data_IF_906631068412
#
_entry.id   IF_906631068412
#
_cell.length_a   1.000
_cell.length_b   1.000
_cell.length_c   1.000
_cell.angle_alpha   90.00
_cell.angle_beta   90.00
_cell.angle_gamma   90.00
#
_symmetry.space_group_name_H-M   'P 1'
#
loop_
_entity.id
_entity.type
_entity.pdbx_description
1 polymer ?
#
# COMPACT_ATOMS: atom_id res chain seq x y z
N UNK A 1 -15.63 -4.31 -1.39
CA UNK A 1 -15.08 -3.77 -2.29
C UNK A 1 -13.89 -4.82 -3.25
N UNK A 2 -14.27 -5.20 -4.14
CA UNK A 2 -13.61 -6.15 -4.81
C UNK A 2 -12.17 -5.46 -6.02
N UNK A 3 -11.32 -6.09 -7.20
CA UNK A 3 -10.79 -5.43 -7.74
C UNK A 3 -11.54 -5.63 -8.74
N UNK A 4 -12.81 -6.39 -8.94
CA UNK A 4 -14.01 -5.97 -10.04
C UNK A 4 -14.66 -4.83 -9.59
N UNK A 5 -15.22 -4.26 -8.74
CA UNK A 5 -16.03 -3.24 -7.98
C UNK A 5 -14.81 -1.72 -8.24
N UNK A 6 -13.36 -2.10 -8.50
CA UNK A 6 -12.52 -0.83 -8.68
C UNK A 6 -12.22 -1.27 -9.96
N UNK A 7 -12.15 -2.11 -10.79
CA UNK A 7 -12.03 -1.72 -12.20
C UNK A 7 -13.69 -1.10 -12.97
N UNK A 8 -14.92 -1.15 -12.14
CA UNK A 8 -16.12 -0.49 -12.17
C UNK A 8 -16.06 0.99 -12.28
N UNK A 9 -15.39 0.94 -11.04
CA UNK A 9 -15.45 2.59 -10.37
C UNK A 9 -14.89 3.34 -11.73
N UNK A 10 -13.17 2.82 -11.95
CA UNK A 10 -12.29 3.66 -12.48
C UNK A 10 -12.78 3.79 -14.55
N UNK A 11 -13.88 2.70 -14.68
CA UNK A 11 -14.47 2.92 -15.82
C UNK A 11 -15.28 3.59 -15.59
N UNK A 12 -16.16 3.73 -14.52
CA UNK A 12 -17.18 4.71 -14.86
C UNK A 12 -16.58 6.50 -14.68
N UNK A 13 -15.57 6.48 -13.93
CA UNK A 13 -15.57 7.98 -13.70
C UNK A 13 -14.30 8.38 -15.03
N UNK A 14 -13.33 7.24 -15.31
CA UNK A 14 -12.47 7.66 -16.48
C UNK A 14 -13.12 7.77 -18.14
N UNK A 15 -14.05 6.96 -18.16
CA UNK A 15 -14.89 6.91 -19.43
C UNK A 15 -13.88 5.88 -20.51
N UNK A 16 -13.34 5.09 -19.63
CA UNK A 16 -12.50 4.07 -20.45
C UNK A 16 -13.40 2.47 -21.15
N UNK A 17 -12.95 2.00 -21.66
CA UNK A 17 -13.53 0.79 -21.59
C UNK A 17 -12.97 -0.26 -20.58
N UNK A 18 -14.13 -0.89 -20.26
CA UNK A 18 -14.11 -2.19 -19.30
C UNK A 18 -12.62 -2.92 -19.47
N UNK A 19 -12.44 -3.11 -20.76
CA UNK A 19 -11.11 -3.92 -20.92
C UNK A 19 -9.95 -3.11 -20.54
N UNK A 20 -9.79 -2.05 -21.07
CA UNK A 20 -8.63 -1.05 -20.80
C UNK A 20 -8.06 -0.77 -19.03
N UNK A 21 -9.92 -0.27 -18.33
CA UNK A 21 -9.93 -0.10 -17.18
C UNK A 21 -9.23 -1.32 -16.33
N UNK A 22 -9.79 -2.55 -16.83
CA UNK A 22 -8.91 -4.15 -16.26
C UNK A 22 -7.79 -4.14 -16.44
N UNK A 23 -7.36 -3.97 -17.47
CA UNK A 23 -5.93 -3.97 -18.22
C UNK A 23 -4.95 -2.86 -17.11
N UNK A 24 -5.66 -1.44 -17.04
CA UNK A 24 -4.66 -0.56 -15.99
C UNK A 24 -4.57 -1.30 -14.64
N UNK A 25 -5.78 -1.44 -14.02
CA UNK A 25 -6.07 -2.09 -12.51
C UNK A 25 -4.78 -3.13 -12.08
N UNK A 26 -4.88 -4.07 -13.47
CA UNK A 26 -3.73 -5.19 -13.28
C UNK A 26 -2.63 -4.79 -13.55
N UNK A 27 -2.27 -3.68 -14.58
CA UNK A 27 -0.70 -3.48 -14.28
C UNK A 27 -0.38 -2.45 -13.27
N UNK A 28 -1.24 -1.92 -12.75
CA UNK A 28 -0.53 -1.41 -11.23
C UNK A 28 -0.43 -1.89 -10.13
N UNK A 29 -1.37 -3.05 -9.65
CA UNK A 29 -1.22 -4.43 -9.14
C UNK A 29 0.17 -4.64 -9.42
N UNK A 30 0.20 -5.16 -10.59
CA UNK A 30 1.75 -5.93 -11.11
C UNK A 30 3.08 -5.37 -10.85
N UNK A 31 2.99 -3.35 -11.26
CA UNK A 31 3.92 -3.09 -10.83
C UNK A 31 4.22 -2.72 -9.15
N UNK A 32 3.13 -3.02 -8.50
CA UNK A 32 3.44 -3.00 -7.16
C UNK A 32 3.96 -4.43 -6.80
N UNK A 33 3.84 -5.76 -7.41
CA UNK A 33 4.18 -6.89 -6.97
C UNK A 33 5.42 -7.15 -7.05
N UNK A 34 6.24 -6.91 -8.30
CA UNK A 34 7.38 -6.76 -9.05
C UNK A 34 8.29 -5.72 -8.46
N UNK A 35 8.15 -4.21 -7.94
CA UNK A 35 8.74 -3.52 -6.65
C UNK A 35 9.14 -3.93 -5.48
N UNK A 36 8.35 -5.24 -5.01
CA UNK A 36 8.18 -5.82 -3.71
C UNK A 36 9.33 -6.73 -3.82
N UNK A 37 8.73 -7.75 -5.03
CA UNK A 37 9.30 -8.97 -5.73
C UNK A 37 11.63 -8.80 -5.30
N UNK A 38 11.90 -7.61 -5.71
CA UNK A 38 13.00 -7.03 -5.71
C UNK A 38 13.58 -6.83 -4.39
N UNK A 39 12.64 -6.50 -3.89
CA UNK A 39 13.09 -6.06 -2.17
C UNK A 39 12.72 -4.48 -2.20
N UNK A 40 12.22 -3.47 -3.28
CA UNK A 40 12.14 -2.56 -2.77
C UNK A 40 11.04 -1.79 -2.31
N UNK A 41 10.60 -0.74 -1.70
CA UNK A 41 9.38 0.03 -1.10
C UNK A 41 8.71 0.77 -1.97
N UNK A 42 7.70 0.34 -2.12
CA UNK A 42 6.53 1.51 -3.03
C UNK A 42 6.04 2.11 -2.22
N UNK A 43 6.19 3.61 -2.22
CA UNK A 43 5.69 4.80 -1.45
C UNK A 43 4.18 5.05 -1.93
N UNK A 44 3.36 5.42 -2.00
CA UNK A 44 2.24 5.83 -2.08
C UNK A 44 1.97 6.47 -1.53
N UNK A 45 2.15 8.29 -1.92
CA UNK A 45 1.64 9.79 -0.94
C UNK A 45 0.43 9.98 -1.03
N UNK A 46 0.29 10.39 0.57
CA UNK A 46 -1.03 10.25 0.96
C UNK A 46 -1.65 8.85 1.04
N UNK A 47 -1.19 8.24 0.94
CA UNK A 47 -2.06 6.45 0.95
C UNK A 47 -1.36 5.69 2.47
N UNK A 48 0.03 4.90 1.77
CA UNK A 48 1.35 4.41 2.40
C UNK A 48 2.03 3.91 2.01
N UNK A 49 2.71 2.93 2.92
CA UNK A 49 4.34 2.23 2.33
C UNK A 49 4.12 1.05 2.18
N UNK A 50 4.36 0.04 1.30
CA UNK A 50 4.95 -1.19 1.16
C UNK A 50 5.98 -1.53 1.33
N UNK A 51 6.55 -2.40 2.30
CA UNK A 51 7.70 -2.54 2.83
C UNK A 51 7.67 -4.01 3.06
N UNK A 52 8.97 -4.23 2.13
CA UNK A 52 9.77 -5.99 2.12
C UNK A 52 10.67 -5.72 3.55
N UNK A 53 10.25 -6.56 4.37
CA UNK A 53 11.27 -7.08 5.74
C UNK A 53 11.95 -8.55 5.19
N UNK A 54 12.93 -8.48 6.17
CA UNK A 54 13.26 -9.79 6.22
C UNK A 54 13.44 -10.47 7.77
N UNK A 55 12.62 -11.55 7.99
CA UNK A 55 11.92 -11.65 9.35
C UNK A 55 13.51 -13.05 9.62
N UNK A 56 14.30 -13.25 10.61
CA UNK A 56 14.94 -14.08 10.76
C UNK A 56 14.78 -15.37 11.83
N UNK A 57 15.44 -16.45 11.79
CA UNK A 57 15.19 -17.49 12.24
C UNK A 57 14.48 -17.80 14.00
N UNK A 58 13.73 -18.14 14.04
CA UNK A 58 13.11 -18.26 15.54
C UNK A 58 12.31 -19.56 15.99
N UNK A 59 12.79 -19.52 17.09
CA UNK A 59 11.10 -20.52 17.69
C UNK A 59 10.13 -20.38 17.80
N UNK A 60 9.23 -20.80 17.46
CA UNK A 60 7.92 -21.00 17.46
C UNK A 60 7.23 -21.97 18.24
N UNK A 61 6.02 -22.26 18.24
CA UNK A 61 5.06 -23.17 19.08
C UNK A 61 3.85 -23.86 18.55
N UNK A 62 3.32 -25.05 17.99
CA UNK A 62 2.67 -25.33 17.35
C UNK A 62 1.26 -24.93 17.78
N UNK A 63 0.46 -24.21 17.49
CA UNK A 63 -0.92 -24.23 18.18
C UNK A 63 -1.69 -25.12 18.42
N UNK A 64 -1.48 -26.25 18.27
CA UNK A 64 -1.88 -27.54 18.55
C UNK A 64 -1.70 -28.39 18.96
N UNK A 65 -0.22 -28.21 19.63
CA UNK A 65 0.20 -29.51 19.90
C UNK A 65 1.55 -29.12 21.23
N UNK A 66 1.65 -27.56 21.07
CA UNK A 66 2.63 -26.86 22.31
C UNK A 66 4.11 -26.73 21.41
N UNK A 67 4.53 -28.19 20.73
CA UNK A 67 6.16 -28.05 20.74
C UNK A 67 6.37 -27.00 20.06
N UNK A 68 8.28 -26.88 20.11
CA UNK A 68 8.87 -26.39 19.70
C UNK A 68 9.08 -26.17 17.89
N UNK A 69 8.66 -25.47 17.24
CA UNK A 69 8.84 -25.55 15.83
C UNK A 69 9.66 -24.41 15.15
N UNK A 70 11.06 -25.13 14.82
CA UNK A 70 11.68 -23.81 13.93
C UNK A 70 11.26 -23.37 12.77
N UNK A 71 11.26 -21.94 13.05
CA UNK A 71 10.77 -20.82 11.46
C UNK A 71 11.69 -20.48 11.29
N UNK A 72 11.34 -20.57 10.00
CA UNK A 72 12.56 -20.59 8.73
C UNK A 72 12.55 -18.98 8.39
N UNK A 73 13.88 -18.26 8.38
CA UNK A 73 14.15 -16.69 7.59
C UNK A 73 13.37 -17.41 6.53
N UNK A 74 12.73 -15.78 6.10
CA UNK A 74 11.58 -16.03 5.13
C UNK A 74 11.28 -13.84 4.99
N UNK A 75 11.12 -13.69 3.76
CA UNK A 75 10.72 -12.22 3.16
C UNK A 75 9.02 -12.17 3.60
N UNK A 76 8.91 -10.90 4.40
CA UNK A 76 7.12 -10.89 4.39
C UNK A 76 6.56 -9.26 3.88
N UNK A 77 5.79 -8.63 3.03
CA UNK A 77 5.47 -7.77 2.83
C UNK A 77 4.33 -7.19 4.39
N UNK A 78 4.94 -5.44 4.78
CA UNK A 78 3.99 -4.91 5.61
C UNK A 78 3.44 -4.00 4.77
N UNK A 79 2.27 -3.50 5.18
CA UNK A 79 1.82 -2.26 4.43
C UNK A 79 1.57 -0.90 5.60
N UNK A 80 2.26 0.15 5.82
CA UNK A 80 2.30 0.97 6.37
C UNK A 80 1.45 2.31 6.06
N UNK A 81 0.24 2.36 6.46
CA UNK A 81 -0.45 3.73 6.22
C UNK A 81 0.05 4.70 6.69
N UNK A 82 -0.35 5.49 5.64
CA UNK A 82 -0.13 7.29 6.00
C UNK A 82 -1.00 8.06 7.36
N UNK A 83 -0.14 9.05 7.55
CA UNK A 83 -1.04 9.89 8.71
C UNK A 83 -2.50 10.32 8.23
N UNK A 84 -2.24 10.73 6.37
CA UNK A 84 -3.15 11.30 6.29
C UNK A 84 -4.33 10.27 5.74
N UNK A 85 -3.97 9.23 5.72
CA UNK A 85 -4.96 7.69 5.10
C UNK A 85 -5.73 7.39 7.04
N UNK A 86 -4.43 7.31 7.85
CA UNK A 86 -5.08 7.22 9.05
C UNK A 86 -6.02 8.28 9.80
N UNK A 87 -5.45 9.29 9.09
CA UNK A 87 -6.75 10.36 9.90
C UNK A 87 -8.13 10.12 9.17
N UNK A 88 -8.12 9.70 8.28
CA UNK A 88 -9.39 9.61 7.40
C UNK A 88 -10.10 8.31 7.65
N UNK A 89 -9.66 7.45 8.10
CA UNK A 89 -10.22 6.11 8.59
C UNK A 89 -10.63 6.51 10.23
N UNK A 90 -9.75 7.07 10.93
CA UNK A 90 -9.59 7.06 12.22
C UNK A 90 -10.54 8.38 13.20
N UNK A 91 -10.55 9.79 11.83
CA UNK A 91 -11.38 10.42 12.55
C UNK A 91 -13.29 10.23 12.81
N UNK A 92 -13.56 9.73 13.34
CA UNK A 92 -14.91 10.52 14.31
C UNK A 92 -13.98 11.54 15.24
N UNK A 93 -13.84 13.10 14.71
CA UNK A 93 -12.95 13.90 15.85
C UNK A 93 -12.17 14.62 14.98
N UNK A 94 -12.40 15.66 15.03
CA UNK A 94 -11.49 17.15 14.29
C UNK A 94 -9.60 16.61 14.22
N UNK A 95 -9.68 16.71 12.85
CA UNK A 95 -8.51 17.65 12.03
C UNK A 95 -8.78 18.25 10.98
N UNK A 96 -9.24 19.87 11.24
CA UNK A 96 -9.31 20.98 10.37
C UNK A 96 -8.67 20.93 9.16
N UNK A 97 -8.73 21.21 8.14
CA UNK A 97 -8.31 20.93 6.69
C UNK A 97 -7.43 22.78 6.32
N UNK A 98 -6.14 23.03 7.52
CA UNK A 98 -5.92 24.06 7.06
C UNK A 98 -4.27 23.96 6.41
N UNK A 99 -3.61 22.87 7.10
CA UNK A 99 -2.31 22.71 6.68
C UNK A 99 -1.77 21.65 5.78
N UNK A 100 -2.23 21.44 4.92
CA UNK A 100 -1.21 20.83 3.70
C UNK A 100 -1.37 21.46 2.25
N UNK A 101 -0.47 22.83 2.33
CA UNK A 101 0.05 23.33 0.98
C UNK A 101 1.22 22.78 0.54
N UNK A 102 1.38 22.46 -0.26
CA UNK A 102 2.46 22.30 -0.84
C UNK A 102 3.91 22.72 -0.38
N UNK A 103 4.79 22.47 0.29
CA UNK A 103 6.30 22.76 0.11
C UNK A 103 6.91 22.56 -1.35
N UNK A 104 7.09 23.08 -1.87
CA UNK A 104 7.37 23.20 -3.39
C UNK A 104 7.70 24.40 -4.26
N UNK A 105 7.58 25.59 -3.98
CA UNK A 105 8.04 26.21 -4.97
C UNK A 105 9.30 27.21 -4.55
N UNK A 106 10.19 25.96 -5.69
CA UNK A 106 11.49 26.42 -5.50
C UNK A 106 11.96 27.69 -6.71
N UNK A 107 11.97 28.70 -6.16
CA UNK A 107 12.85 30.05 -6.33
C UNK A 107 13.20 29.78 -7.70
N UNK A 108 12.67 30.42 -9.13
CA UNK A 108 13.33 31.21 -10.07
C UNK A 108 12.59 32.51 -10.73
N UNK A 109 13.50 33.40 -10.56
CA UNK A 109 13.95 34.64 -11.23
C UNK A 109 14.55 35.58 -11.03
N UNK A 110 15.57 36.21 -11.92
CA UNK A 110 16.55 37.21 -11.85
C UNK A 110 17.40 37.75 -10.94
#
# INVERSE_FOLDING_TARGET
MTKADIVTEVYEKVGLSKKEASEIVEFVLDTIKNTLKDGETVKLAGFGNFVVRQKGKRKGRNPKTGEEIEITPRKVVTFKPSMVFKGYVGTSGSLSSEKIAPAGMAAEQK
#
